data_IF_541030810058
#
_entry.id   IF_541030810058
#
_cell.length_a   1.000
_cell.length_b   1.000
_cell.length_c   1.000
_cell.angle_alpha   90.00
_cell.angle_beta   90.00
_cell.angle_gamma   90.00
#
_symmetry.space_group_name_H-M   'P 1'
#
loop_
_entity.id
_entity.type
_entity.pdbx_description
1 polymer ?
#
# COMPACT_ATOMS: atom_id res chain seq x y z
N UNK A 1 17.00 -0.09 6.05
CA UNK A 1 15.98 -1.25 5.64
C UNK A 1 16.18 -0.82 4.02
N UNK A 2 16.20 -1.56 3.08
CA UNK A 2 16.27 -1.54 1.63
C UNK A 2 15.29 -1.32 0.87
N UNK A 3 15.26 -0.36 0.49
CA UNK A 3 13.72 -0.54 -0.10
C UNK A 3 14.20 0.06 -2.40
N UNK A 4 13.47 -1.26 -3.00
CA UNK A 4 13.69 -1.41 -4.29
C UNK A 4 12.66 -0.65 -4.91
N UNK A 5 12.46 0.28 -6.29
CA UNK A 5 11.24 1.10 -6.51
C UNK A 5 12.20 0.69 -8.15
N UNK A 6 10.66 -0.06 -8.66
CA UNK A 6 10.32 0.33 -10.10
C UNK A 6 9.29 0.98 -10.60
N UNK A 7 9.58 1.60 -11.54
CA UNK A 7 8.78 2.79 -12.27
C UNK A 7 7.68 2.28 -13.84
N UNK A 8 6.48 2.29 -13.18
CA UNK A 8 5.82 1.76 -14.48
C UNK A 8 4.68 2.53 -14.62
N UNK A 9 5.22 3.35 -15.41
CA UNK A 9 4.21 4.74 -16.07
C UNK A 9 4.33 5.99 -14.75
N UNK A 10 3.04 5.97 -14.34
CA UNK A 10 2.74 6.68 -13.36
C UNK A 10 2.92 6.11 -11.95
N UNK A 11 3.29 4.86 -11.83
CA UNK A 11 2.89 4.15 -10.65
C UNK A 11 4.40 3.89 -10.48
N UNK A 12 4.61 3.50 -9.08
CA UNK A 12 5.79 2.99 -8.37
C UNK A 12 5.68 1.98 -7.67
N UNK A 13 5.82 1.16 -7.48
CA UNK A 13 6.19 -0.28 -7.22
C UNK A 13 7.68 0.00 -5.95
N UNK A 14 7.11 -0.04 -4.58
CA UNK A 14 8.30 0.11 -3.96
C UNK A 14 8.19 -1.58 -3.69
N UNK A 15 9.09 -2.17 -3.01
CA UNK A 15 9.49 -3.64 -2.69
C UNK A 15 10.96 -3.34 -1.81
N UNK A 16 10.28 -3.15 -0.46
CA UNK A 16 10.93 -2.65 1.02
C UNK A 16 11.44 -4.71 1.15
N UNK A 17 12.64 -4.57 1.82
CA UNK A 17 13.27 -5.95 2.12
C UNK A 17 13.57 -5.91 3.50
N UNK A 18 12.68 -6.81 4.05
CA UNK A 18 13.18 -6.88 6.16
C UNK A 18 12.24 -6.14 6.96
N UNK A 19 11.78 -6.21 8.01
CA UNK A 19 10.92 -6.07 8.95
C UNK A 19 10.53 -4.29 9.05
N UNK A 20 9.27 -4.63 8.75
CA UNK A 20 8.64 -2.47 8.85
C UNK A 20 8.40 -2.86 10.15
N UNK A 21 9.08 -1.67 11.36
CA UNK A 21 8.94 -1.49 12.45
C UNK A 21 9.70 -0.57 12.76
N UNK A 22 9.24 -0.15 14.51
CA UNK A 22 9.75 0.87 14.67
C UNK A 22 11.20 1.51 14.16
N UNK A 23 11.94 0.39 14.58
CA UNK A 23 13.44 1.13 13.82
C UNK A 23 13.46 1.47 12.61
N UNK A 24 12.95 0.67 11.56
CA UNK A 24 12.78 0.96 10.13
C UNK A 24 11.77 1.55 9.45
N UNK A 25 10.43 1.84 10.17
CA UNK A 25 9.57 3.02 9.74
C UNK A 25 9.38 4.35 9.09
N UNK A 26 10.38 4.82 9.54
CA UNK A 26 11.43 6.18 9.62
C UNK A 26 12.28 6.03 8.03
N UNK A 27 12.50 4.88 7.51
CA UNK A 27 13.46 5.06 6.43
C UNK A 27 12.01 4.43 5.29
N UNK A 28 11.35 3.84 5.38
CA UNK A 28 10.13 3.66 5.17
C UNK A 28 9.23 4.67 4.53
N UNK A 29 8.70 6.11 5.59
CA UNK A 29 8.49 7.27 5.37
C UNK A 29 9.54 8.33 4.14
N UNK A 30 10.38 7.82 4.77
CA UNK A 30 11.16 8.75 3.78
C UNK A 30 11.52 8.92 2.64
N UNK A 31 11.11 7.24 1.95
CA UNK A 31 11.14 7.05 0.69
C UNK A 31 10.14 6.99 -0.05
N UNK A 32 8.92 7.22 1.07
CA UNK A 32 7.29 7.62 0.29
C UNK A 32 7.33 9.33 -0.06
N UNK A 33 7.79 10.22 1.25
CA UNK A 33 8.35 11.44 0.70
C UNK A 33 8.69 11.97 -0.18
N UNK A 34 9.85 11.14 -0.57
CA UNK A 34 10.98 11.73 -1.67
C UNK A 34 10.07 11.31 -2.75
N UNK A 35 9.25 10.32 -3.18
CA UNK A 35 8.72 10.08 -4.42
C UNK A 35 7.06 11.19 -4.45
N UNK A 36 6.50 11.11 -3.34
CA UNK A 36 5.71 12.41 -3.32
C UNK A 36 6.52 13.82 -4.17
N UNK A 37 7.25 14.34 -2.97
CA UNK A 37 8.50 15.35 -4.07
C UNK A 37 7.98 15.71 -5.53
N UNK A 38 8.45 14.05 -5.73
CA UNK A 38 8.52 14.39 -7.35
C UNK A 38 7.33 13.76 -8.25
N UNK A 39 6.57 13.99 -7.50
CA UNK A 39 4.54 14.06 -7.79
C UNK A 39 4.68 12.42 -8.01
N UNK A 40 5.31 11.43 -7.54
CA UNK A 40 4.44 10.45 -7.77
C UNK A 40 3.87 9.94 -6.47
N UNK A 41 2.59 9.89 -7.17
CA UNK A 41 1.49 9.84 -5.78
C UNK A 41 1.27 8.27 -6.10
N UNK A 42 1.14 7.74 -6.93
CA UNK A 42 0.73 6.32 -7.05
C UNK A 42 1.59 5.01 -6.78
N UNK A 43 1.33 4.65 -5.22
CA UNK A 43 1.94 3.54 -4.92
C UNK A 43 1.55 2.26 -4.97
N UNK A 44 2.18 1.06 -5.13
CA UNK A 44 1.86 -0.19 -4.55
C UNK A 44 3.19 -1.01 -3.91
N UNK A 45 2.98 -1.15 -2.71
CA UNK A 45 3.69 -1.43 -1.58
C UNK A 45 3.48 -3.27 -1.89
N UNK A 46 4.76 -3.63 -2.33
CA UNK A 46 5.27 -5.42 -2.34
C UNK A 46 5.58 -5.54 -1.05
N UNK A 47 4.74 -6.54 -0.72
CA UNK A 47 5.37 -7.00 1.26
C UNK A 47 5.97 -7.81 0.94
N UNK A 48 6.27 -8.83 -0.17
CA UNK A 48 6.83 -10.23 -0.04
C UNK A 48 7.95 -10.53 0.39
N UNK A 49 8.96 -9.52 0.57
CA UNK A 49 9.81 -9.99 1.23
C UNK A 49 9.74 -8.57 2.43
N UNK A 50 8.59 -9.15 3.38
CA UNK A 50 8.24 -8.15 4.27
C UNK A 50 8.10 -9.31 5.27
N UNK A 51 8.22 -10.27 6.41
CA UNK A 51 8.04 -10.98 6.95
C UNK A 51 7.32 -10.39 8.41
N UNK A 52 7.57 -9.39 8.78
CA UNK A 52 6.83 -8.89 9.64
C UNK A 52 6.66 -7.67 9.79
N UNK A 53 5.61 -7.02 10.56
CA UNK A 53 5.09 -5.53 10.90
C UNK A 53 4.55 -5.33 12.25
N UNK A 54 5.35 -4.48 12.65
CA UNK A 54 5.07 -3.81 14.60
C UNK A 54 3.65 -2.82 14.24
N UNK A 55 3.20 -2.45 15.02
CA UNK A 55 2.18 -1.13 15.37
C UNK A 55 3.01 -0.32 14.76
N UNK A 56 3.76 0.12 15.36
CA UNK A 56 4.68 1.63 14.49
C UNK A 56 4.93 1.47 12.42
N UNK A 57 5.23 -0.12 12.57
CA UNK A 57 5.35 -0.33 10.40
C UNK A 57 3.94 -0.07 9.92
N UNK A 58 2.57 -0.11 10.98
CA UNK A 58 1.73 -0.20 10.28
C UNK A 58 0.89 1.05 10.42
N UNK A 59 1.19 1.65 11.50
CA UNK A 59 1.11 3.04 11.56
C UNK A 59 1.10 4.13 10.65
N UNK A 60 3.01 3.50 10.27
CA UNK A 60 3.31 4.24 8.99
C UNK A 60 2.92 4.12 7.61
N UNK A 61 2.14 2.67 7.36
CA UNK A 61 1.53 2.28 6.56
C UNK A 61 0.22 3.28 6.06
N UNK A 62 -0.16 3.41 7.20
CA UNK A 62 -1.90 3.62 7.42
C UNK A 62 -1.32 5.66 6.83
N UNK A 63 -0.77 6.16 7.42
CA UNK A 63 -0.07 7.53 7.62
C UNK A 63 0.07 8.02 6.22
N UNK A 64 0.64 6.64 5.34
CA UNK A 64 1.31 7.34 4.20
C UNK A 64 0.05 6.74 2.84
N UNK A 65 -0.78 5.92 3.24
CA UNK A 65 -2.02 5.52 2.81
C UNK A 65 -3.23 6.72 2.31
N UNK A 66 -2.94 7.92 3.78
CA UNK A 66 -4.28 9.01 3.79
C UNK A 66 -2.82 9.52 3.00
N UNK A 67 -1.76 10.16 3.03
CA UNK A 67 -1.43 11.10 2.15
C UNK A 67 -1.59 10.86 0.74
N UNK A 68 -1.23 9.53 0.66
CA UNK A 68 -1.25 9.36 -1.01
C UNK A 68 -2.51 9.84 -1.24
N UNK A 69 -3.75 9.08 -0.76
CA UNK A 69 -5.04 9.86 -1.15
C UNK A 69 -5.10 11.08 -0.61
N UNK A 70 -4.35 12.16 -0.38
CA UNK A 70 -4.76 13.40 -0.37
C UNK A 70 -4.19 14.19 -1.19
N UNK A 71 -3.09 13.41 -1.95
CA UNK A 71 -2.57 14.15 -3.20
C UNK A 71 -3.13 13.43 -4.26
N UNK A 72 -4.15 13.06 -4.34
CA UNK A 72 -4.97 12.86 -5.57
C UNK A 72 -4.30 11.01 -5.93
N UNK A 73 -3.53 10.30 -5.50
CA UNK A 73 -3.30 9.26 -5.58
C UNK A 73 -3.52 7.97 -4.72
N UNK A 74 -3.05 7.26 -4.85
CA UNK A 74 -3.09 5.75 -3.66
C UNK A 74 -1.94 5.25 -3.61
N UNK A 75 -2.33 4.05 -2.40
CA UNK A 75 -1.59 3.35 -1.60
C UNK A 75 -2.22 2.01 -1.49
N UNK A 76 -1.26 1.03 -2.89
CA UNK A 76 -2.22 -0.26 -2.78
C UNK A 76 -1.21 -1.46 -2.27
N UNK A 77 -1.49 -2.73 -1.60
CA UNK A 77 -0.52 -3.79 -1.28
C UNK A 77 -0.45 -4.61 -2.14
N UNK A 78 0.26 -5.38 -2.23
CA UNK A 78 1.00 -6.33 -2.80
C UNK A 78 1.45 -7.61 -2.19
N UNK A 79 1.06 -8.83 -2.79
CA UNK A 79 1.58 -9.83 -1.88
C UNK A 79 1.80 -9.83 -0.39
N UNK A 80 0.99 -9.93 0.24
CA UNK A 80 0.35 -9.58 1.68
C UNK A 80 0.68 -11.12 2.23
N UNK A 81 1.26 -10.91 3.30
CA UNK A 81 1.64 -12.53 3.62
C UNK A 81 0.73 -12.56 4.75
N UNK A 82 0.92 -14.05 5.43
CA UNK A 82 -0.27 -14.71 6.31
C UNK A 82 -0.34 -13.69 7.51
N UNK A 83 0.70 -13.32 7.92
CA UNK A 83 0.93 -13.02 9.16
C UNK A 83 0.31 -10.79 9.29
N UNK A 84 0.75 -10.90 8.05
CA UNK A 84 0.66 -9.34 7.71
C UNK A 84 -1.16 -9.29 7.30
N UNK A 85 -1.43 -10.34 6.97
CA UNK A 85 -3.00 -10.30 6.90
C UNK A 85 -3.60 -10.78 8.28
N UNK A 86 -3.31 -11.24 8.43
CA UNK A 86 -4.05 -11.51 10.09
C UNK A 86 -4.21 -10.48 10.52
N UNK A 87 -2.95 -9.63 10.89
CA UNK A 87 -2.92 -7.89 11.59
C UNK A 87 -3.72 -7.07 10.86
N UNK A 88 -4.00 -7.11 9.79
CA UNK A 88 -4.91 -6.22 9.20
C UNK A 88 -6.23 -6.89 9.55
N UNK A 89 -6.29 -7.95 9.31
CA UNK A 89 -8.08 -8.34 9.48
C UNK A 89 -8.29 -8.06 11.20
N UNK A 90 -7.60 -8.25 12.07
CA UNK A 90 -7.98 -8.17 13.87
C UNK A 90 -7.82 -6.87 13.58
N UNK A 91 -7.17 -5.89 12.84
CA UNK A 91 -7.04 -4.50 12.77
C UNK A 91 -8.28 -3.74 12.27
N UNK A 92 -9.03 -4.56 11.46
CA UNK A 92 -10.02 -4.30 10.77
C UNK A 92 -9.53 -3.15 9.46
N UNK A 93 -8.72 -3.58 8.85
CA UNK A 93 -7.34 -2.49 7.99
C UNK A 93 -7.42 -3.21 6.64
N UNK A 94 -8.12 -4.79 6.38
CA UNK A 94 -8.48 -5.27 4.93
C UNK A 94 -9.14 -4.76 4.28
N UNK A 95 -10.34 -3.67 5.19
CA UNK A 95 -11.59 -3.14 4.22
C UNK A 95 -10.99 -2.08 3.52
N UNK A 96 -9.75 -1.58 4.05
CA UNK A 96 -8.73 0.06 4.27
C UNK A 96 -8.16 -0.15 3.07
N UNK A 97 -7.15 -1.19 2.96
CA UNK A 97 -5.96 -1.61 2.21
C UNK A 97 -6.60 -2.66 0.78
N UNK A 98 -6.38 -2.04 -0.15
CA UNK A 98 -6.78 -2.93 -1.03
C UNK A 98 -5.48 -3.79 -1.87
N UNK A 99 -5.64 -4.63 -1.63
CA UNK A 99 -4.33 -6.26 -1.33
C UNK A 99 -4.89 -6.55 -2.85
N UNK A 100 -3.68 -6.70 -3.24
CA UNK A 100 -3.64 -7.82 -4.93
C UNK A 100 -2.25 -8.62 -4.93
N UNK A 101 -2.31 -10.45 -5.34
CA UNK A 101 -1.21 -10.89 -5.27
C UNK A 101 -0.61 -11.04 -6.87
N UNK A 102 -1.26 -10.27 -8.13
CA UNK A 102 -0.53 -9.64 -9.27
C UNK A 102 -0.13 -8.27 -9.11
N UNK A 103 1.22 -8.03 -9.65
CA UNK A 103 1.59 -6.63 -9.80
C UNK A 103 0.72 -5.62 -11.06
N UNK A 104 0.36 -7.05 -11.91
CA UNK A 104 -0.56 -5.81 -12.97
C UNK A 104 -1.88 -5.76 -13.06
N UNK A 105 -2.27 -6.95 -12.04
CA UNK A 105 -3.89 -6.26 -11.50
C UNK A 105 -3.86 -5.05 -10.38
N UNK A 106 -2.71 -4.96 -9.68
CA UNK A 106 -2.74 -3.74 -8.62
C UNK A 106 -2.26 -2.81 -9.37
N UNK A 107 -0.95 -2.65 -10.59
CA UNK A 107 -1.12 -1.71 -11.16
C UNK A 107 -2.30 -1.11 -12.08
N UNK A 108 -3.14 -1.66 -12.86
CA UNK A 108 -4.30 -1.69 -13.53
C UNK A 108 -5.59 -0.78 -12.61
N UNK A 109 -5.40 -1.35 -11.32
CA UNK A 109 -6.63 -0.85 -10.42
C UNK A 109 -6.62 0.29 -9.99
N UNK A 110 -5.71 0.95 -10.55
CA UNK A 110 -5.72 2.49 -10.57
C UNK A 110 -6.35 3.34 -11.57
N UNK A 111 -6.31 2.76 -12.60
CA UNK A 111 -6.86 3.53 -14.31
C UNK A 111 -8.42 2.46 -14.10
N UNK A 112 -8.98 1.59 -13.31
CA UNK A 112 -10.26 1.15 -13.42
C UNK A 112 -11.08 2.31 -12.90
N UNK A 113 -12.51 2.17 -13.47
CA UNK A 113 -13.41 3.41 -12.96
C UNK A 113 -14.36 2.28 -11.97
N UNK A 114 -14.62 1.48 -11.40
CA UNK A 114 -15.68 0.94 -10.71
C UNK A 114 -17.00 1.91 -10.76
N UNK A 115 -17.50 1.07 -10.69
CA UNK A 115 -19.54 1.89 -10.78
C UNK A 115 -19.97 1.71 -9.12
N UNK A 116 -18.51 1.31 -9.81
CA UNK A 116 -17.73 1.19 -8.81
C UNK A 116 -17.69 1.01 -7.46
N UNK A 117 -17.50 0.93 -8.49
CA UNK A 117 -16.99 0.41 -7.83
C UNK A 117 -17.01 -0.09 -7.00
N UNK A 118 -16.68 -0.24 -7.12
CA UNK A 118 -16.91 -0.80 -6.64
C UNK A 118 -16.33 -1.60 -6.28
N UNK A 119 -16.40 -1.45 -6.60
CA UNK A 119 -16.08 -2.22 -6.46
C UNK A 119 -15.31 -2.67 -5.78
N UNK A 120 -15.62 -2.55 -5.66
CA UNK A 120 -15.05 -2.90 -5.81
C UNK A 120 -15.06 -3.43 -4.74
N UNK A 121 -15.32 -3.95 -4.98
CA UNK A 121 -15.06 -4.12 -3.98
C UNK A 121 -15.41 -5.23 -3.60
N UNK A 122 -15.32 -4.65 -3.61
CA UNK A 122 -15.23 -5.24 -3.01
C UNK A 122 -15.65 -5.20 -2.45
N UNK A 123 -15.65 -5.12 -2.27
CA UNK A 123 -15.71 -5.23 -1.71
C UNK A 123 -16.02 -4.84 -1.10
N UNK A 124 -16.78 -4.87 -0.97
CA UNK A 124 -16.51 -4.66 -0.32
C UNK A 124 -16.57 -3.96 -0.08
N UNK A 125 -17.07 -3.77 0.42
CA UNK A 125 -16.43 -3.16 0.32
C UNK A 125 -16.17 -2.09 0.29
N UNK A 126 -16.14 -2.14 0.19
CA UNK A 126 -15.40 -1.48 0.09
C UNK A 126 -15.75 -0.38 0.04
N UNK A 127 -16.44 -0.68 0.39
CA UNK A 127 -16.45 0.52 0.07
C UNK A 127 -16.79 1.28 1.47
N UNK A 128 -16.73 1.47 1.82
CA UNK A 128 -16.39 3.02 2.67
C UNK A 128 -16.48 4.05 2.70
N UNK A 129 -16.41 4.19 2.06
CA UNK A 129 -16.04 4.67 2.06
C UNK A 129 -15.89 4.85 1.36
N UNK A 130 -16.12 4.61 0.88
CA UNK A 130 -16.00 4.39 -0.18
C UNK A 130 -15.60 4.77 -0.03
#
# INVERSE_FOLDING_TARGET
MRIDEVVRGEIVIMRPKGRLTLETEGEFREAVRRLFDIGRTRLVLDLANVPYVDSCGLGAMIQEFISARRRGGGLKLLNVCGHIRHLLAVTKLLTVFETFESEDAAARSFFERGPRGKARSSSPGGAFFS
#
